data_IF_032686360864
#
_entry.id   IF_032686360864
#
_cell.length_a   1.000
_cell.length_b   1.000
_cell.length_c   1.000
_cell.angle_alpha   90.00
_cell.angle_beta   90.00
_cell.angle_gamma   90.00
#
_symmetry.space_group_name_H-M   'P 1'
#
loop_
_entity.id
_entity.type
_entity.pdbx_description
1 polymer ?
#
# COMPACT_ATOMS: atom_id res chain seq x y z
N UNK A 1 -22.93 9.73 -12.92
CA UNK A 1 -23.75 10.36 -13.14
C UNK A 1 -23.60 10.06 -14.76
N UNK A 2 -24.70 9.16 -15.35
CA UNK A 2 -24.87 8.86 -16.87
C UNK A 2 -24.35 10.26 -17.84
N UNK A 3 -23.68 9.86 -18.64
CA UNK A 3 -23.72 11.47 -19.63
C UNK A 3 -22.25 12.26 -19.20
N UNK A 4 -21.78 12.13 -17.97
CA UNK A 4 -20.76 13.25 -17.30
C UNK A 4 -19.29 13.29 -17.87
N UNK A 5 -19.08 13.87 -18.82
CA UNK A 5 -17.66 14.15 -18.78
C UNK A 5 -16.68 14.92 -18.40
N UNK A 6 -15.40 14.40 -18.04
CA UNK A 6 -14.52 15.16 -16.95
C UNK A 6 -13.38 16.14 -17.98
N UNK A 7 -13.22 16.94 -18.01
CA UNK A 7 -12.49 17.32 -19.08
C UNK A 7 -11.18 17.17 -18.91
N UNK A 8 -10.07 16.55 -19.44
CA UNK A 8 -8.99 16.33 -19.76
C UNK A 8 -8.60 15.00 -18.04
N UNK A 9 -9.70 14.26 -18.00
CA UNK A 9 -9.15 13.53 -17.05
C UNK A 9 -8.68 12.59 -17.32
N UNK A 10 -8.27 11.87 -16.02
CA UNK A 10 -7.43 10.69 -15.97
C UNK A 10 -8.07 9.55 -16.55
N UNK A 11 -7.20 8.98 -17.01
CA UNK A 11 -7.40 7.62 -17.95
C UNK A 11 -7.44 5.89 -17.13
N UNK A 12 -8.14 5.52 -16.67
CA UNK A 12 -8.19 3.88 -15.87
C UNK A 12 -7.85 2.79 -16.67
N UNK A 13 -6.45 2.36 -16.57
CA UNK A 13 -5.92 1.53 -17.96
C UNK A 13 -7.04 0.24 -17.75
N UNK A 14 -7.07 -0.29 -19.27
CA UNK A 14 -8.03 -1.84 -19.42
C UNK A 14 -9.16 -1.00 -19.53
N UNK A 15 -9.92 0.33 -19.31
CA UNK A 15 -11.28 0.78 -19.34
C UNK A 15 -11.61 1.88 -20.20
N UNK A 16 -12.60 2.08 -20.90
CA UNK A 16 -12.79 3.41 -21.40
C UNK A 16 -13.32 4.44 -20.32
N UNK A 17 -13.03 4.55 -18.92
CA UNK A 17 -13.19 5.38 -18.40
C UNK A 17 -11.79 6.39 -17.83
N UNK A 18 -12.61 7.91 -17.80
CA UNK A 18 -11.67 8.58 -17.93
C UNK A 18 -12.33 10.08 -16.57
N UNK A 19 -11.70 9.92 -15.91
CA UNK A 19 -12.21 10.07 -14.68
C UNK A 19 -11.95 11.90 -13.63
N UNK A 20 -11.95 12.25 -12.82
CA UNK A 20 -11.24 13.33 -12.03
C UNK A 20 -10.26 12.23 -11.30
N UNK A 21 -8.97 12.65 -11.12
CA UNK A 21 -8.01 12.24 -10.93
C UNK A 21 -8.40 11.55 -9.06
N UNK A 22 -8.65 11.77 -8.45
CA UNK A 22 -9.21 11.52 -7.19
C UNK A 22 -9.80 9.79 -7.20
N UNK A 23 -10.94 9.99 -8.35
CA UNK A 23 -12.17 8.99 -8.85
C UNK A 23 -10.57 7.85 -9.12
N UNK A 24 -10.28 8.40 -10.33
CA UNK A 24 -9.26 7.64 -10.92
C UNK A 24 -7.79 6.82 -10.17
N UNK A 25 -7.57 7.73 -9.19
CA UNK A 25 -6.18 7.01 -7.95
C UNK A 25 -7.14 5.80 -7.61
N UNK A 26 -8.23 5.77 -7.16
CA UNK A 26 -8.83 4.79 -6.43
C UNK A 26 -8.81 3.98 -7.30
N UNK A 27 -9.77 3.80 -8.74
CA UNK A 27 -9.82 2.20 -9.03
C UNK A 27 -8.36 1.98 -9.72
N UNK A 28 -7.80 2.92 -10.17
CA UNK A 28 -5.92 2.44 -10.27
C UNK A 28 -5.38 1.77 -9.45
N UNK A 29 -5.09 2.00 -8.15
CA UNK A 29 -4.90 1.45 -7.03
C UNK A 29 -5.92 0.42 -6.69
N UNK A 30 -7.57 0.15 -6.79
CA UNK A 30 -7.79 -0.89 -6.51
C UNK A 30 -7.43 -2.23 -7.39
N UNK A 31 -7.41 -1.73 -8.93
CA UNK A 31 -7.14 -3.13 -9.54
C UNK A 31 -5.72 -3.43 -9.72
N UNK A 32 -4.58 -2.96 -9.13
CA UNK A 32 -3.53 -2.89 -8.78
C UNK A 32 -2.61 -4.12 -7.62
N UNK A 33 -3.69 -3.20 -6.56
CA UNK A 33 -3.68 -4.45 -5.24
C UNK A 33 -4.68 -5.24 -5.19
N UNK A 34 -5.83 -6.10 -6.27
CA UNK A 34 -6.54 -6.55 -6.29
C UNK A 34 -6.34 -8.14 -5.82
N UNK A 35 -5.78 -8.14 -6.61
CA UNK A 35 -5.47 -9.69 -6.43
C UNK A 35 -4.03 -10.24 -5.47
N UNK A 36 -3.55 -9.37 -4.72
CA UNK A 36 -2.86 -9.65 -3.94
C UNK A 36 -1.53 -9.69 -4.51
N UNK A 37 -1.04 -9.47 -5.88
CA UNK A 37 0.06 -10.20 -6.34
C UNK A 37 1.03 -9.13 -7.24
N UNK A 38 0.85 -7.50 -6.73
CA UNK A 38 1.78 -6.83 -6.77
C UNK A 38 3.04 -6.93 -6.02
N UNK A 39 4.07 -5.92 -6.04
CA UNK A 39 4.92 -5.81 -4.56
C UNK A 39 4.80 -6.20 -3.50
N UNK A 40 5.70 -6.70 -2.72
CA UNK A 40 5.67 -6.45 -1.30
C UNK A 40 6.79 -5.78 -0.84
N UNK A 41 6.61 -5.25 0.53
CA UNK A 41 8.07 -4.64 1.42
C UNK A 41 7.65 -5.06 2.69
N UNK A 42 8.86 -5.92 3.27
CA UNK A 42 8.66 -6.47 4.76
C UNK A 42 9.33 -6.41 5.73
N UNK A 43 9.09 -5.53 6.48
CA UNK A 43 9.35 -4.80 7.81
C UNK A 43 9.07 -5.02 8.95
N UNK A 44 9.59 -3.75 9.70
CA UNK A 44 8.68 -4.36 11.01
C UNK A 44 6.75 -3.91 10.90
N UNK A 45 6.31 -3.03 9.82
CA UNK A 45 5.64 -3.15 9.08
C UNK A 45 5.53 -3.66 7.52
N UNK A 46 4.09 -3.94 7.21
CA UNK A 46 4.02 -4.92 6.10
C UNK A 46 3.28 -4.26 5.03
N UNK A 47 3.67 -4.04 4.06
CA UNK A 47 2.99 -3.18 2.83
C UNK A 47 3.37 -3.42 1.46
N UNK A 48 2.73 -2.50 0.34
CA UNK A 48 3.08 -2.60 -0.89
C UNK A 48 3.17 -1.22 -1.68
N UNK A 49 4.67 -0.99 -1.84
CA UNK A 49 4.54 0.20 -1.89
C UNK A 49 3.64 0.73 -3.31
N UNK A 50 4.00 -0.26 -4.21
CA UNK A 50 3.48 -0.13 -5.38
C UNK A 50 1.65 0.23 -5.44
N UNK A 51 1.06 0.04 -4.74
CA UNK A 51 -0.14 0.78 -4.51
C UNK A 51 -0.20 2.52 -4.61
N UNK A 52 0.68 2.87 -4.45
CA UNK A 52 0.85 4.24 -4.55
C UNK A 52 0.97 4.75 -5.98
N UNK A 53 0.86 3.95 -6.84
CA UNK A 53 0.95 4.31 -8.35
C UNK A 53 -0.60 4.20 -8.54
N UNK A 54 -1.53 4.56 -7.68
CA UNK A 54 -2.49 4.65 -7.94
C UNK A 54 -2.74 6.28 -7.95
N UNK A 55 -2.22 7.22 -6.62
CA UNK A 55 -2.39 8.17 -6.74
C UNK A 55 -1.13 8.92 -7.95
N UNK A 56 -0.18 8.21 -8.32
CA UNK A 56 1.05 8.79 -9.08
C UNK A 56 0.18 8.92 -10.84
N UNK A 57 0.13 7.76 -11.00
CA UNK A 57 -0.41 7.92 -12.41
C UNK A 57 -1.82 8.15 -12.72
N UNK A 58 -2.39 8.42 -11.74
CA UNK A 58 -3.80 9.44 -12.13
C UNK A 58 -3.30 10.94 -12.10
N UNK A 59 -2.69 11.10 -11.43
CA UNK A 59 -2.02 12.39 -11.75
C UNK A 59 -1.36 12.79 -12.46
N UNK A 60 -0.37 12.12 -13.04
CA UNK A 60 0.16 12.43 -14.03
C UNK A 60 -0.34 12.01 -15.26
N UNK A 61 -1.34 11.50 -15.57
CA UNK A 61 -1.89 11.81 -16.57
C UNK A 61 -3.15 12.82 -16.73
N UNK A 62 -3.40 12.85 -15.42
CA UNK A 62 -4.16 14.36 -15.62
C UNK A 62 -3.50 15.70 -15.68
N UNK A 63 -2.32 15.75 -14.73
CA UNK A 63 -1.57 16.72 -15.47
C UNK A 63 -1.02 17.31 -16.73
N UNK A 64 -0.46 16.06 -17.56
CA UNK A 64 -0.06 15.82 -18.67
C UNK A 64 -0.99 16.25 -19.68
N UNK A 65 -2.45 15.70 -19.49
CA UNK A 65 -3.67 16.06 -20.68
C UNK A 65 -4.16 17.81 -20.22
N UNK A 66 -4.15 18.21 -18.90
CA UNK A 66 -4.03 19.07 -19.04
C UNK A 66 -3.06 19.97 -19.71
N UNK A 67 -2.13 19.90 -19.79
CA UNK A 67 -0.79 20.37 -19.94
C UNK A 67 -1.05 20.48 -21.46
N UNK A 68 -0.78 19.60 -22.30
CA UNK A 68 -1.43 19.49 -24.12
C UNK A 68 -2.38 20.51 -24.10
N UNK A 69 -3.79 20.13 -23.36
CA UNK A 69 -4.92 21.26 -23.84
C UNK A 69 -4.55 22.86 -23.65
N UNK A 70 -3.69 23.26 -23.05
CA UNK A 70 -2.93 24.11 -22.74
C UNK A 70 -1.67 24.92 -23.71
N UNK A 71 -1.26 23.88 -24.44
CA UNK A 71 0.07 24.18 -25.03
C UNK A 71 1.50 23.70 -25.04
N UNK A 72 1.11 23.26 -23.58
CA UNK A 72 2.68 22.78 -22.66
C UNK A 72 3.03 21.96 -22.91
N UNK A 73 4.21 21.15 -21.86
CA UNK A 73 5.03 19.88 -22.35
C UNK A 73 4.32 19.33 -21.34
N UNK A 74 4.08 17.71 -21.97
CA UNK A 74 3.47 16.73 -20.60
C UNK A 74 4.41 16.39 -19.87
N UNK A 75 4.21 15.61 -18.38
CA UNK A 75 4.88 14.48 -17.93
C UNK A 75 5.48 13.56 -18.72
N UNK A 76 6.45 13.17 -17.87
CA UNK A 76 7.24 11.93 -18.64
C UNK A 76 6.95 10.43 -18.04
N UNK A 77 7.14 9.86 -18.18
CA UNK A 77 7.29 8.62 -17.65
C UNK A 77 8.66 8.29 -16.69
N UNK A 78 9.39 8.99 -17.05
CA UNK A 78 10.36 8.90 -16.47
C UNK A 78 10.30 10.17 -14.41
N UNK A 79 9.30 11.03 -14.75
CA UNK A 79 8.60 11.67 -13.82
C UNK A 79 7.79 10.77 -12.87
N UNK A 80 7.07 9.42 -13.36
CA UNK A 80 6.01 8.50 -12.60
C UNK A 80 6.75 7.69 -12.30
N UNK A 81 7.99 7.21 -12.99
CA UNK A 81 9.27 6.34 -11.89
C UNK A 81 10.23 6.82 -10.73
N UNK A 82 10.18 8.25 -10.73
CA UNK A 82 10.97 8.81 -9.74
C UNK A 82 9.90 8.75 -8.15
N UNK A 83 8.88 9.32 -9.19
CA UNK A 83 7.85 9.18 -8.01
C UNK A 83 7.54 8.31 -7.04
N UNK A 84 7.37 7.44 -8.51
CA UNK A 84 7.20 5.78 -7.48
C UNK A 84 8.87 5.79 -6.59
N UNK A 85 9.68 5.39 -6.87
CA UNK A 85 10.84 5.37 -6.05
C UNK A 85 10.44 6.51 -5.23
N UNK A 86 10.06 7.52 -5.08
CA UNK A 86 9.98 8.21 -3.80
C UNK A 86 9.15 7.70 -2.33
N UNK A 87 8.04 7.56 -3.08
CA UNK A 87 6.79 6.57 -2.44
C UNK A 87 6.95 5.19 -2.22
N UNK A 88 7.97 4.33 -2.72
CA UNK A 88 8.47 3.52 -2.08
C UNK A 88 9.38 3.93 -0.68
N UNK A 89 10.26 4.71 -0.83
CA UNK A 89 10.99 5.11 0.37
C UNK A 89 10.35 5.26 0.91
N UNK A 90 9.35 6.29 1.23
CA UNK A 90 9.14 7.33 2.21
C UNK A 90 8.26 5.70 3.01
N UNK A 91 7.40 5.04 1.94
CA UNK A 91 6.36 4.01 2.74
C UNK A 91 7.39 3.29 3.35
N UNK A 92 8.44 2.75 2.95
CA UNK A 92 9.50 1.48 3.45
C UNK A 92 10.21 1.82 4.01
N UNK A 93 11.03 2.90 4.04
CA UNK A 93 11.65 3.34 5.51
C UNK A 93 10.91 3.55 6.63
N UNK A 94 9.87 4.39 6.68
CA UNK A 94 8.96 4.87 7.85
C UNK A 94 8.36 3.10 8.50
N UNK A 95 8.47 1.56 7.45
CA UNK A 95 7.68 1.05 7.66
C UNK A 95 9.12 -0.17 8.22
N UNK A 96 10.59 0.19 8.36
CA UNK A 96 11.36 -0.19 8.92
C UNK A 96 11.25 -0.49 10.24
N UNK A 97 10.83 0.39 11.32
CA UNK A 97 11.09 0.48 12.52
C UNK A 97 9.13 0.64 13.26
N UNK A 98 8.72 1.17 12.30
CA UNK A 98 7.77 1.40 12.78
C UNK A 98 6.16 0.70 12.48
N UNK A 99 5.52 -0.66 13.48
CA UNK A 99 4.87 -1.36 13.41
C UNK A 99 3.27 -0.96 13.86
N UNK A 100 2.53 -0.04 13.02
CA UNK A 100 1.25 0.35 13.04
C UNK A 100 0.23 -0.82 13.08
N UNK A 101 0.35 -2.45 12.77
CA UNK A 101 -0.36 -3.28 13.22
C UNK A 101 -0.23 -3.97 14.87
N UNK A 102 1.16 -3.44 15.28
CA UNK A 102 1.05 -3.68 16.86
C UNK A 102 0.33 -2.65 17.64
N UNK A 103 -0.67 -1.68 17.13
CA UNK A 103 -1.42 -0.44 17.32
C UNK A 103 -2.46 -0.70 16.67
N UNK A 104 -2.98 -1.87 16.32
CA UNK A 104 -4.11 -2.24 15.18
C UNK A 104 -4.56 -1.38 14.36
N UNK A 105 -3.87 -0.51 13.89
CA UNK A 105 -3.73 0.55 12.41
C UNK A 105 -3.32 -0.44 11.14
N UNK A 106 -4.04 0.00 10.12
CA UNK A 106 -4.12 -0.43 8.56
C UNK A 106 -2.25 0.18 8.25
N UNK A 107 -1.74 -0.45 7.99
CA UNK A 107 -0.32 -0.21 6.95
C UNK A 107 -0.62 0.56 5.95
N UNK A 108 -2.31 0.80 5.21
CA UNK A 108 -2.46 1.83 4.21
C UNK A 108 -2.18 3.34 4.73
N UNK A 109 -2.22 3.78 5.78
CA UNK A 109 -1.68 5.11 6.24
C UNK A 109 -0.84 5.35 5.54
N UNK A 110 0.49 4.34 5.25
CA UNK A 110 2.05 5.00 5.20
C UNK A 110 1.70 4.80 3.32
N UNK A 111 0.71 4.20 2.61
CA UNK A 111 -0.06 4.95 1.51
C UNK A 111 -0.59 6.11 1.33
N UNK A 112 -1.56 6.39 2.15
CA UNK A 112 -2.12 7.91 2.13
C UNK A 112 -0.67 9.02 2.05
N UNK A 113 -0.08 8.70 3.23
CA UNK A 113 1.33 9.49 3.88
C UNK A 113 2.05 9.70 2.67
N UNK A 114 3.13 8.50 2.04
CA UNK A 114 3.71 8.76 0.65
C UNK A 114 2.91 9.62 -0.52
N UNK A 115 1.93 8.85 -0.85
CA UNK A 115 1.14 9.26 -1.82
C UNK A 115 1.10 11.09 -1.57
N UNK A 116 0.45 11.49 -0.34
CA UNK A 116 0.39 12.46 -0.41
C UNK A 116 1.56 13.33 -0.23
N UNK A 117 2.69 13.35 -0.24
CA UNK A 117 3.69 14.19 -0.35
C UNK A 117 4.39 13.56 -1.57
N UNK A 118 4.29 13.03 -2.39
CA UNK A 118 5.04 12.91 -3.86
C UNK A 118 3.85 13.56 -4.79
N UNK A 119 2.77 13.23 -4.63
CA UNK A 119 1.31 14.10 -5.58
C UNK A 119 1.52 15.34 -5.15
N UNK A 120 1.48 15.93 -3.82
CA UNK A 120 1.63 17.54 -3.56
C UNK A 120 2.78 17.98 -4.06
N UNK A 121 3.70 17.29 -4.68
CA UNK A 121 5.03 17.82 -5.38
C UNK A 121 4.62 17.96 -6.58
N UNK A 122 4.09 16.98 -7.32
CA UNK A 122 3.90 16.65 -8.87
C UNK A 122 2.97 17.63 -9.04
N UNK A 123 1.89 18.22 -8.00
CA UNK A 123 1.12 19.23 -8.61
C UNK A 123 1.68 20.82 -8.17
N UNK A 124 2.81 20.59 -8.12
CA UNK A 124 3.50 21.72 -8.16
C UNK A 124 3.84 22.69 -6.75
N UNK A 125 3.47 21.88 -5.82
CA UNK A 125 3.63 22.08 -4.35
C UNK A 125 5.15 22.56 -3.59
N UNK A 126 4.87 23.84 -2.93
CA UNK A 126 6.23 24.38 -2.50
C UNK A 126 6.37 23.06 -1.37
N UNK A 127 7.36 23.76 -0.70
CA UNK A 127 8.24 22.75 1.39
C UNK A 127 7.11 22.81 2.07
N UNK A 128 6.19 24.16 1.83
CA UNK A 128 4.95 24.38 3.31
C UNK A 128 3.93 23.33 2.96
N UNK A 129 3.50 23.81 1.57
CA UNK A 129 2.08 22.63 1.25
C UNK A 129 2.65 21.34 1.33
N UNK A 130 3.67 21.13 1.11
CA UNK A 130 4.01 19.63 1.64
C UNK A 130 3.42 19.21 2.55
N UNK A 131 4.26 19.70 3.60
CA UNK A 131 4.46 19.66 5.08
C UNK A 131 3.14 20.05 5.70
N UNK A 132 2.00 21.00 4.98
CA UNK A 132 0.42 20.95 5.41
C UNK A 132 -0.20 19.61 4.88
N UNK A 133 0.07 19.19 3.79
CA UNK A 133 -0.51 18.06 3.06
C UNK A 133 -0.39 17.13 3.63
N UNK A 134 0.89 16.79 4.35
CA UNK A 134 1.48 15.63 4.84
C UNK A 134 0.66 15.94 6.69
N UNK A 135 0.30 16.71 7.04
CA UNK A 135 -0.21 16.96 8.45
C UNK A 135 -1.50 16.30 8.54
N UNK A 136 -2.42 17.12 6.96
CA UNK A 136 -3.68 16.37 7.24
C UNK A 136 -3.30 15.06 7.09
N UNK A 137 -2.54 14.37 6.02
CA UNK A 137 -2.52 13.11 6.06
C UNK A 137 -1.92 12.04 7.27
N UNK A 138 -1.67 12.96 8.34
CA UNK A 138 -1.36 12.42 9.35
C UNK A 138 -2.72 12.32 10.55
N UNK A 139 -3.02 13.27 10.61
CA UNK A 139 -4.42 13.96 11.21
C UNK A 139 -5.73 12.68 11.00
N UNK A 140 -5.90 12.56 9.30
CA UNK A 140 -6.79 11.30 9.27
C UNK A 140 -6.44 10.21 9.69
N UNK A 141 -5.92 9.89 10.76
CA UNK A 141 -5.54 8.95 11.52
C UNK A 141 -5.00 7.35 10.94
N UNK A 142 -5.97 6.40 11.34
CA UNK A 142 -5.47 5.37 10.38
C UNK A 142 -7.01 4.37 10.45
N UNK A 143 -6.89 3.62 9.58
CA UNK A 143 -8.19 2.52 9.59
C UNK A 143 -7.76 1.61 10.22
N UNK A 144 -9.08 0.75 10.89
CA UNK A 144 -8.90 -0.27 11.03
C UNK A 144 -8.10 -1.73 10.18
N UNK A 145 -7.33 -2.83 11.34
CA UNK A 145 -7.38 -4.10 10.55
C UNK A 145 -7.95 -5.28 10.20
N UNK A 146 -9.43 -4.76 10.61
CA UNK A 146 -10.67 -6.02 11.02
C UNK A 146 -10.52 -7.17 9.82
N UNK A 147 -10.63 -5.75 9.03
CA UNK A 147 -11.26 -6.53 7.47
C UNK A 147 -10.18 -7.18 6.91
N UNK A 148 -8.46 -7.35 7.63
CA UNK A 148 -7.43 -8.53 6.90
C UNK A 148 -7.23 -9.67 8.27
N UNK A 149 -8.21 -10.40 9.60
CA UNK A 149 -8.07 -10.80 10.39
C UNK A 149 -9.54 -11.27 10.39
N UNK A 150 -9.26 -13.14 10.72
CA UNK A 150 -10.52 -13.63 11.11
C UNK A 150 -11.16 -13.59 12.10
N UNK A 151 -12.55 -13.57 12.35
CA UNK A 151 -13.68 -14.25 11.09
C UNK A 151 -13.59 -12.91 10.42
N UNK A 152 -13.17 -11.64 10.55
CA UNK A 152 -14.04 -10.63 9.65
C UNK A 152 -13.31 -10.35 8.45
N UNK A 153 -12.28 -11.18 7.92
CA UNK A 153 -11.40 -11.67 6.79
C UNK A 153 -12.38 -11.08 5.65
N UNK A 154 -12.07 -10.02 4.62
CA UNK A 154 -12.92 -9.81 3.73
C UNK A 154 -12.59 -8.92 2.20
N UNK A 155 -13.25 -8.55 1.32
CA UNK A 155 -12.70 -7.73 0.13
C UNK A 155 -11.95 -6.21 0.50
N UNK A 156 -12.46 -5.71 1.55
CA UNK A 156 -11.63 -4.57 1.75
C UNK A 156 -10.12 -4.59 2.02
N UNK A 157 -9.73 -5.61 2.02
CA UNK A 157 -8.28 -5.72 2.14
C UNK A 157 -7.69 -5.63 1.07
N UNK A 158 -8.76 -5.66 0.03
CA UNK A 158 -7.99 -5.85 -1.41
C UNK A 158 -8.20 -3.99 -2.21
N UNK A 159 -9.01 -3.34 -1.43
CA UNK A 159 -9.07 -2.30 -2.38
C UNK A 159 -8.96 -0.87 -1.19
N UNK A 160 -8.60 -1.02 0.45
CA UNK A 160 -8.32 -0.56 0.92
C UNK A 160 -6.96 0.53 0.76
N UNK A 161 -5.77 0.06 -0.16
CA UNK A 161 -5.00 0.76 -0.69
C UNK A 161 -4.82 1.43 -1.70
N UNK A 162 -6.73 1.42 -2.18
CA UNK A 162 -6.74 2.25 -3.79
C UNK A 162 -7.60 3.25 -2.82
N UNK A 163 -7.98 3.31 -1.82
CA UNK A 163 -8.88 4.43 -0.75
C UNK A 163 -7.62 5.01 -0.27
N UNK A 164 -6.66 4.79 0.63
CA UNK A 164 -5.65 5.77 1.19
C UNK A 164 -4.99 6.24 0.00
N UNK A 165 -4.53 5.97 -1.30
CA UNK A 165 -3.96 6.57 -2.50
C UNK A 165 -4.84 7.75 -3.03
N UNK A 166 -6.01 7.24 -3.40
CA UNK A 166 -7.41 8.07 -3.77
C UNK A 166 -7.64 9.86 -2.46
N UNK A 167 -6.95 8.74 -1.53
CA UNK A 167 -7.38 9.79 -0.08
C UNK A 167 -6.46 11.17 -0.04
N UNK A 168 -5.17 10.22 -0.18
CA UNK A 168 -4.03 10.97 -0.54
C UNK A 168 -4.28 12.15 -1.98
N UNK A 169 -5.06 11.99 -3.13
CA UNK A 169 -5.19 13.24 -3.61
C UNK A 169 -5.71 14.20 -3.62
N UNK A 170 -6.92 13.59 -2.67
CA UNK A 170 -7.73 14.23 -2.16
C UNK A 170 -7.17 15.70 -1.37
N UNK A 171 -6.50 15.29 -0.30
CA UNK A 171 -5.68 15.86 0.55
C UNK A 171 -4.47 16.79 -0.10
N UNK A 172 -3.89 16.43 -1.01
CA UNK A 172 -3.07 16.79 -1.50
C UNK A 172 -3.68 18.08 -2.50
N UNK A 173 -4.58 18.37 -3.10
CA UNK A 173 -5.66 19.06 -3.90
C UNK A 173 -6.18 20.26 -3.20
N UNK A 174 -6.94 19.90 -1.61
CA UNK A 174 -7.48 20.71 -0.36
C UNK A 174 -6.15 21.32 -0.21
N UNK A 175 -5.11 20.78 -0.08
CA UNK A 175 -3.69 21.89 0.38
C UNK A 175 -3.25 22.89 -0.89
N UNK A 176 -3.66 22.13 -2.13
CA UNK A 176 -3.25 23.35 -2.80
C UNK A 176 -3.96 24.44 -3.06
N UNK A 177 -5.09 24.40 -2.53
CA UNK A 177 -6.17 25.38 -2.46
C UNK A 177 -5.78 26.67 -1.56
N UNK A 178 -4.76 26.38 -0.93
CA UNK A 178 -4.63 27.18 0.52
C UNK A 178 -4.90 26.41 1.37
N UNK A 179 -5.68 25.71 2.08
CA UNK A 179 -5.88 24.81 3.21
C UNK A 179 -4.72 24.91 4.05
N UNK A 180 -4.69 25.56 5.61
CA UNK A 180 -3.52 25.20 6.40
C UNK A 180 -2.98 23.79 6.99
N UNK A 181 -2.04 23.94 7.42
CA UNK A 181 -1.16 22.87 8.24
C UNK A 181 -1.58 22.67 9.60
N UNK A 182 -1.45 21.68 10.03
CA UNK A 182 -1.55 20.89 11.70
C UNK A 182 0.21 21.15 12.33
N UNK A 183 0.52 21.62 12.40
CA UNK A 183 2.07 21.81 12.77
C UNK A 183 2.63 20.72 13.80
N UNK A 184 1.87 20.27 14.62
CA UNK A 184 2.38 19.70 15.92
C UNK A 184 1.01 18.12 15.84
N UNK A 185 1.08 17.91 14.38
CA UNK A 185 -0.06 17.07 14.18
C UNK A 185 -0.08 15.80 15.13
N UNK A 186 1.55 15.64 14.57
CA UNK A 186 2.22 14.13 15.62
C UNK A 186 2.62 14.59 16.81
N UNK A 187 3.08 15.24 17.46
CA UNK A 187 3.29 15.57 18.84
C UNK A 187 2.40 16.25 20.01
N UNK A 188 1.44 16.96 19.34
CA UNK A 188 0.70 17.86 20.19
C UNK A 188 0.03 16.72 21.35
N UNK A 189 0.77 17.44 22.63
CA UNK A 189 -0.12 16.27 23.84
C UNK A 189 -1.45 16.31 24.34
N UNK A 190 -1.50 14.74 24.31
CA UNK A 190 -3.11 14.04 24.45
C UNK A 190 -4.08 14.60 23.02
N UNK A 191 -3.66 14.46 22.23
CA UNK A 191 -4.22 15.09 20.83
C UNK A 191 -3.44 14.71 19.47
N UNK A 192 -2.20 14.82 19.60
CA UNK A 192 -1.71 14.63 18.47
C UNK A 192 -1.36 13.11 18.55
N UNK A 193 -1.11 12.21 17.09
CA UNK A 193 -1.08 10.54 16.71
C UNK A 193 -0.44 10.08 17.29
N UNK A 194 0.82 10.43 18.26
CA UNK A 194 1.90 9.78 19.13
C UNK A 194 1.06 9.15 20.38
N UNK A 195 0.22 10.06 20.43
CA UNK A 195 -0.41 9.89 22.37
C UNK A 195 -1.58 9.17 21.73
N UNK A 196 -2.14 9.69 20.86
CA UNK A 196 -3.71 8.74 20.42
C UNK A 196 -3.88 7.46 20.16
N UNK A 197 -2.65 7.10 18.98
CA UNK A 197 -2.93 6.31 17.79
C UNK A 197 -1.44 5.70 18.12
N UNK A 198 -0.25 5.93 18.24
CA UNK A 198 0.97 5.44 18.57
C UNK A 198 1.15 4.78 19.89
N UNK A 199 0.67 5.20 21.02
CA UNK A 199 1.10 4.44 22.71
C UNK A 199 1.81 5.19 23.25
N UNK A 200 1.85 6.58 22.85
CA UNK A 200 2.88 7.50 23.03
C UNK A 200 4.64 7.43 22.83
N UNK A 201 4.67 6.49 21.96
CA UNK A 201 5.84 5.94 21.33
C UNK A 201 6.04 7.02 20.31
N UNK A 202 7.10 7.64 19.53
CA UNK A 202 7.45 8.39 18.26
C UNK A 202 7.85 7.65 17.52
N UNK A 203 8.09 7.93 16.14
CA UNK A 203 8.43 7.05 14.52
C UNK A 203 10.23 7.12 14.70
N UNK A 204 10.68 5.96 14.79
CA UNK A 204 11.95 5.70 14.55
C UNK A 204 12.35 5.80 12.92
N UNK A 205 13.22 6.38 12.65
CA UNK A 205 14.13 5.98 11.02
C UNK A 205 15.63 6.00 11.03
N UNK A 206 15.70 5.08 10.59
CA UNK A 206 16.90 4.04 11.05
C UNK A 206 17.54 4.72 9.79
N UNK A 207 17.31 5.19 8.60
CA UNK A 207 18.00 5.65 7.42
C UNK A 207 17.35 7.23 6.48
N UNK A 208 18.36 7.33 6.09
CA UNK A 208 18.14 8.43 4.97
C UNK A 208 17.18 8.02 4.14
N UNK A 209 16.20 9.03 3.52
CA UNK A 209 15.46 8.54 2.20
C UNK A 209 15.65 8.74 0.71
N UNK A 210 16.47 7.80 -0.01
CA UNK A 210 17.34 7.60 -0.94
C UNK A 210 16.50 6.41 -2.09
N UNK A 211 16.97 5.69 -2.37
CA UNK A 211 15.99 4.36 -3.27
C UNK A 211 16.14 2.86 -2.84
N UNK A 212 16.59 2.70 -1.79
CA UNK A 212 16.77 1.40 -1.02
C UNK A 212 15.69 0.72 -0.87
N UNK A 213 14.36 1.13 -0.61
CA UNK A 213 13.46 0.33 -0.78
C UNK A 213 12.99 -0.05 -2.32
N UNK A 214 12.78 0.56 -3.26
CA UNK A 214 12.93 0.24 -4.38
C UNK A 214 13.92 -0.86 -5.08
N UNK A 215 15.35 -0.52 -5.05
CA UNK A 215 16.15 -1.31 -5.02
C UNK A 215 15.92 -2.97 -4.77
N UNK A 216 15.53 -3.00 -3.74
CA UNK A 216 15.04 -4.30 -2.58
C UNK A 216 13.58 -4.54 -2.24
N UNK A 217 12.91 -4.13 -3.44
CA UNK A 217 11.55 -4.44 -3.08
C UNK A 217 11.33 -6.03 -3.55
N UNK A 218 10.21 -6.50 -3.16
CA UNK A 218 10.14 -7.34 -3.65
C UNK A 218 8.72 -8.47 -4.45
N UNK A 219 8.88 -8.78 -5.63
CA UNK A 219 8.09 -9.27 -6.25
C UNK A 219 7.57 -10.57 -6.37
N UNK A 220 6.48 -10.90 -6.38
CA UNK A 220 5.79 -12.18 -6.72
C UNK A 220 5.74 -12.39 -8.31
N UNK A 221 6.58 -13.16 -8.37
CA UNK A 221 6.59 -13.41 -10.13
C UNK A 221 5.69 -14.84 -10.43
N UNK A 222 5.53 -15.80 -9.36
CA UNK A 222 4.76 -16.80 -9.80
C UNK A 222 3.49 -17.32 -8.98
N UNK A 223 2.72 -16.51 -8.32
CA UNK A 223 1.57 -17.08 -7.93
C UNK A 223 1.42 -15.58 -7.05
N UNK A 224 -0.17 -15.54 -7.23
CA UNK A 224 -0.98 -14.99 -6.73
C UNK A 224 -1.22 -14.87 -5.26
N UNK A 225 -0.53 -15.57 -4.14
CA UNK A 225 -0.68 -16.07 -2.74
C UNK A 225 0.10 -14.58 -2.35
N UNK A 226 -0.49 -14.88 -0.74
CA UNK A 226 0.25 -14.09 0.19
C UNK A 226 1.54 -14.00 0.34
N UNK A 227 2.61 -13.20 0.80
CA UNK A 227 4.00 -13.25 0.55
C UNK A 227 4.52 -14.35 1.41
N UNK A 228 4.06 -14.19 2.59
CA UNK A 228 5.17 -15.43 3.47
C UNK A 228 4.44 -16.82 3.06
N UNK A 229 3.85 -17.07 2.57
CA UNK A 229 3.46 -18.52 1.47
C UNK A 229 4.08 -18.57 0.03
N UNK A 230 4.88 -17.69 -0.40
CA UNK A 230 5.20 -18.08 -1.73
C UNK A 230 6.33 -19.41 -1.77
N UNK A 231 6.97 -19.41 -0.76
CA UNK A 231 7.87 -20.58 -1.07
C UNK A 231 7.42 -21.91 -0.80
N UNK A 232 6.72 -21.83 0.27
CA UNK A 232 5.56 -22.88 0.20
C UNK A 232 4.78 -22.99 -0.64
N UNK A 233 4.27 -22.62 -1.72
CA UNK A 233 3.72 -22.81 -2.89
C UNK A 233 4.59 -23.41 -4.00
N UNK A 234 5.87 -22.75 -3.91
CA UNK A 234 6.78 -23.33 -5.04
C UNK A 234 7.52 -24.47 -4.01
N UNK A 235 7.92 -24.93 -2.88
CA UNK A 235 7.59 -26.52 -2.70
C UNK A 235 6.79 -27.50 -2.96
N UNK A 236 5.59 -26.56 -2.34
CA UNK A 236 4.23 -27.34 -3.16
C UNK A 236 4.07 -27.65 -4.57
N UNK A 237 4.50 -27.13 -5.67
CA UNK A 237 4.52 -27.33 -7.10
C UNK A 237 5.64 -28.32 -7.63
N UNK A 238 6.91 -27.62 -6.79
CA UNK A 238 8.30 -28.70 -7.16
C UNK A 238 7.87 -30.32 -6.21
N UNK A 239 7.09 -30.44 -5.75
CA UNK A 239 6.61 -31.94 -4.67
C UNK A 239 5.60 -32.58 -5.69
N UNK A 240 4.56 -31.52 -6.55
CA UNK A 240 3.27 -31.86 -7.27
C UNK A 240 3.35 -33.20 -7.89
N UNK A 241 4.73 -33.70 -9.28
CA UNK A 241 4.72 -34.40 -9.83
C UNK A 241 4.75 -35.77 -9.16
N UNK A 242 5.12 -35.54 -8.15
CA UNK A 242 5.48 -37.13 -6.91
C UNK A 242 4.49 -37.60 -6.44
N UNK A 243 3.79 -36.68 -5.71
CA UNK A 243 2.68 -36.98 -4.87
C UNK A 243 1.10 -37.11 -5.80
N UNK A 244 1.25 -36.31 -6.87
CA UNK A 244 -0.01 -36.06 -7.86
C UNK A 244 -1.08 -37.40 -7.90
N UNK A 245 -0.58 -38.65 -7.84
CA UNK A 245 -1.09 -40.00 -7.99
C UNK A 245 -1.36 -40.52 -7.15
N UNK A 246 -0.92 -40.21 -5.92
CA UNK A 246 -1.13 -40.83 -4.26
C UNK A 246 -2.15 -39.68 -3.19
N UNK A 247 -2.22 -38.73 -3.68
CA UNK A 247 -3.04 -37.89 -2.90
C UNK A 247 -3.78 -38.88 -1.64
N UNK A 248 -4.63 -39.72 -1.94
CA UNK A 248 -5.19 -40.29 -0.75
C UNK A 248 -4.34 -41.13 0.11
N UNK A 249 -2.93 -41.52 -0.06
CA UNK A 249 -2.03 -42.17 0.48
C UNK A 249 -1.23 -41.08 1.53
N UNK A 250 -1.59 -40.00 1.51
CA UNK A 250 -0.96 -39.03 2.12
C UNK A 250 -1.33 -38.84 3.36
N UNK A 251 -0.59 -39.71 4.64
CA UNK A 251 -0.92 -39.87 6.04
C UNK A 251 -0.53 -38.42 6.86
N UNK A 252 0.46 -37.28 6.67
CA UNK A 252 0.45 -36.11 6.94
C UNK A 252 1.12 -35.24 5.71
N UNK A 253 0.76 -33.97 6.13
CA UNK A 253 1.69 -33.03 5.41
C UNK A 253 2.49 -31.92 6.81
N UNK A 254 3.63 -31.65 6.85
CA UNK A 254 4.12 -30.87 7.73
C UNK A 254 4.97 -29.78 7.21
N UNK A 255 4.92 -28.89 7.32
CA UNK A 255 4.68 -27.21 7.05
C UNK A 255 5.67 -26.51 7.76
N UNK A 256 7.41 -27.12 7.75
CA UNK A 256 8.10 -25.57 8.46
C UNK A 256 8.41 -24.40 7.68
N UNK A 257 7.92 -23.44 8.71
CA UNK A 257 8.26 -22.25 8.80
C UNK A 257 9.16 -21.41 9.39
N UNK A 258 9.24 -20.22 9.07
CA UNK A 258 9.89 -18.58 10.07
C UNK A 258 8.59 -18.65 11.16
N UNK A 259 9.04 -17.81 11.92
CA UNK A 259 8.57 -17.35 13.30
C UNK A 259 7.58 -16.30 13.28
N UNK A 260 7.66 -15.26 11.74
CA UNK A 260 6.74 -14.38 12.02
C UNK A 260 5.13 -14.87 11.40
N UNK A 261 4.39 -14.44 11.10
CA UNK A 261 2.79 -14.33 11.09
C UNK A 261 1.97 -15.54 10.02
N UNK A 262 3.22 -16.17 9.66
CA UNK A 262 2.01 -17.52 8.46
C UNK A 262 1.81 -18.74 9.62
N UNK A 263 1.84 -18.67 10.83
CA UNK A 263 1.39 -19.47 11.88
C UNK A 263 -0.19 -18.77 12.07
N UNK A 264 -0.36 -17.43 11.81
CA UNK A 264 -1.47 -16.63 12.17
C UNK A 264 -2.61 -17.30 10.82
N UNK A 265 -1.62 -16.79 9.41
CA UNK A 265 -2.12 -17.34 8.46
C UNK A 265 -2.94 -18.82 8.76
N UNK A 266 -2.38 -19.74 8.82
CA UNK A 266 -2.53 -20.90 8.59
C UNK A 266 -3.79 -21.56 9.60
N UNK A 267 -3.90 -20.37 10.84
CA UNK A 267 -4.66 -20.97 11.12
C UNK A 267 -6.23 -20.15 11.24
N UNK A 268 -6.33 -19.13 9.88
CA UNK A 268 -7.51 -18.37 9.23
C UNK A 268 -7.97 -19.06 8.39
N UNK A 269 -7.52 -19.86 7.76
CA UNK A 269 -7.87 -21.24 7.29
C UNK A 269 -8.63 -22.18 7.59
N UNK A 270 -9.89 -22.51 7.20
CA UNK A 270 -10.68 -23.38 7.86
C UNK A 270 -10.52 -24.68 6.91
N UNK A 271 -9.65 -25.62 7.36
CA UNK A 271 -8.87 -26.64 7.62
C UNK A 271 -9.95 -27.46 7.64
N UNK A 272 -10.85 -28.31 6.58
CA UNK A 272 -11.46 -29.13 7.12
C UNK A 272 -11.41 -30.82 6.71
N UNK A 273 -10.21 -30.81 6.10
CA UNK A 273 -10.16 -31.87 5.72
C UNK A 273 -8.90 -32.64 5.81
N UNK A 274 -7.76 -31.83 6.52
CA UNK A 274 -6.61 -32.86 7.05
C UNK A 274 -5.55 -32.26 8.27
N UNK A 275 -5.12 -32.51 9.05
CA UNK A 275 -4.20 -32.01 10.38
C UNK A 275 -2.84 -31.20 9.74
N UNK A 276 -3.14 -30.61 10.01
CA UNK A 276 -1.47 -29.24 9.26
C UNK A 276 -1.01 -29.06 10.59
N UNK A 277 0.45 -29.57 10.73
CA UNK A 277 1.07 -29.04 11.93
C UNK A 277 2.22 -28.20 11.42
N UNK A 278 2.01 -27.25 12.10
CA UNK A 278 3.02 -26.03 12.24
C UNK A 278 4.36 -26.10 13.13
N UNK A 279 5.69 -25.73 13.06
CA UNK A 279 6.44 -25.76 13.67
C UNK A 279 7.17 -24.99 13.57
N UNK A 280 7.51 -23.85 14.33
CA UNK A 280 7.98 -22.69 14.18
C UNK A 280 9.84 -22.88 14.74
N UNK A 281 10.82 -22.58 13.92
CA UNK A 281 12.16 -23.12 14.22
C UNK A 281 12.22 -21.45 14.63
N UNK A 282 13.16 -21.15 16.21
CA UNK A 282 13.76 -20.34 16.92
C UNK A 282 15.04 -20.32 16.37
N UNK A 283 15.82 -19.50 15.25
CA UNK A 283 16.75 -19.43 14.62
C UNK A 283 17.23 -17.46 15.03
#
# INVERSE_FOLDING_TARGET
MPGMQVANGARVPGTSHELDPITAAFNIGCIVRWLDFNDTWLAAEWGHPSDNLGAILAVADYLSRLAVSEGKAPLTMKDVLTAMIKAHEIQGVLALENSFNRVGLDHVLLVRVASTAVVTKMLGGNRDQVIDALSHAWADGGALRTYRHAPNAGSRKSWAAGDATSRAVRLAMITMKGEMGIPTVLSAPNWGYFDVLFKGEQFKVSQSFESYVMENVLFKISFPAEFHSQTAVEAAVTLHPEVKDKLSEIERIEVTTMSLPFASFLKSVNWQTLPIETTACNT
#
